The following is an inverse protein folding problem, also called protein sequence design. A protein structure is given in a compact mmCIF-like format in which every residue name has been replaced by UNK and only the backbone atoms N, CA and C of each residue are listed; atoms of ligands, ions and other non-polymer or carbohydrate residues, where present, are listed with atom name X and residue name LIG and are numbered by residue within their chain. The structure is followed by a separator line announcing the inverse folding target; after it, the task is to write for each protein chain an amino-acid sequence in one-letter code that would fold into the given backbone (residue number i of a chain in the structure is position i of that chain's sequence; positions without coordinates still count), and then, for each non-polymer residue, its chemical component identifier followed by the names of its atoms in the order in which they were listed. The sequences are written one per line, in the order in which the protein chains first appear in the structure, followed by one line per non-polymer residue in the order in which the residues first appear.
data_IF_040222934659
#
_entry.id   IF_040222934659
#
_cell.length_a   1.000
_cell.length_b   1.000
_cell.length_c   1.000
_cell.angle_alpha   90.00
_cell.angle_beta   90.00
_cell.angle_gamma   90.00
#
_symmetry.space_group_name_H-M   'P 1'
#
loop_
_entity.id
_entity.type
_entity.pdbx_description
1 polymer ?
#
# COMPACT_ATOMS: atom_id res chain seq x y z
N UNK A 1 -1.27 28.45 -2.12
CA UNK A 1 -1.37 28.46 -3.54
C UNK A 1 -2.51 27.13 -3.73
N UNK A 2 -3.05 27.25 -4.55
CA UNK A 2 -4.18 26.11 -5.28
C UNK A 2 -3.15 25.32 -6.01
N UNK A 3 -2.83 24.18 -5.43
CA UNK A 3 -2.29 22.95 -6.59
C UNK A 3 -3.13 22.61 -7.83
N UNK A 4 -2.77 22.83 -9.35
CA UNK A 4 -3.47 22.58 -10.19
C UNK A 4 -2.73 21.15 -10.88
N UNK A 5 -3.98 19.96 -10.52
CA UNK A 5 -3.46 18.19 -10.57
C UNK A 5 -4.25 18.04 -12.10
N UNK A 6 -4.36 19.40 -12.86
CA UNK A 6 -5.13 19.48 -14.27
C UNK A 6 -3.68 19.29 -15.47
N UNK A 7 -2.75 20.28 -14.64
CA UNK A 7 -1.36 19.98 -15.38
C UNK A 7 -0.64 18.53 -15.42
N UNK A 8 -0.93 18.68 -17.13
CA UNK A 8 -0.56 17.37 -17.57
C UNK A 8 1.27 16.72 -16.76
N UNK A 9 1.82 15.83 -16.46
CA UNK A 9 3.11 15.59 -15.99
C UNK A 9 3.64 14.67 -17.03
N UNK A 10 4.54 15.34 -18.19
CA UNK A 10 5.47 14.44 -19.27
C UNK A 10 6.21 13.18 -18.54
N UNK A 11 6.22 11.69 -18.51
CA UNK A 11 6.43 11.32 -18.26
C UNK A 11 7.67 10.04 -19.29
N UNK A 12 7.12 10.22 -20.45
CA UNK A 12 7.71 9.02 -21.63
C UNK A 12 9.25 9.83 -21.21
N UNK A 13 10.01 8.71 -22.18
CA UNK A 13 11.43 8.75 -21.39
C UNK A 13 12.33 9.43 -20.76
N UNK A 14 11.64 9.07 -19.56
CA UNK A 14 12.50 9.76 -18.14
C UNK A 14 12.58 8.46 -17.24
N UNK A 15 12.66 6.93 -18.00
CA UNK A 15 13.08 5.70 -17.37
C UNK A 15 12.02 5.39 -16.19
N UNK A 16 10.67 5.81 -16.62
CA UNK A 16 8.79 5.55 -16.26
C UNK A 16 8.67 4.26 -16.27
N UNK A 17 8.67 3.28 -15.29
CA UNK A 17 7.66 2.29 -15.46
C UNK A 17 6.69 1.99 -15.98
N UNK A 18 5.77 2.94 -15.26
CA UNK A 18 4.44 2.92 -15.76
C UNK A 18 4.40 3.44 -17.74
N UNK A 19 5.09 3.81 -18.16
CA UNK A 19 5.12 4.55 -19.37
C UNK A 19 6.32 4.03 -20.40
N UNK A 20 7.40 3.91 -19.76
CA UNK A 20 8.52 3.25 -21.00
C UNK A 20 8.37 1.91 -21.26
N UNK A 21 7.71 0.86 -20.40
CA UNK A 21 7.42 -0.30 -20.51
C UNK A 21 6.46 -0.69 -20.94
N UNK A 22 5.45 0.15 -21.59
CA UNK A 22 4.14 -0.15 -22.05
C UNK A 22 4.29 -1.03 -23.26
N UNK A 23 5.08 -1.13 -24.16
CA UNK A 23 4.90 -1.74 -25.44
C UNK A 23 5.72 -3.43 -24.78
N UNK A 24 6.50 -3.48 -23.89
CA UNK A 24 6.92 -4.72 -22.99
C UNK A 24 6.11 -5.17 -22.41
N UNK A 25 5.09 -4.71 -21.75
CA UNK A 25 4.07 -4.76 -20.90
C UNK A 25 2.64 -5.55 -21.15
N UNK A 26 2.36 -4.27 -22.53
CA UNK A 26 1.40 -4.33 -23.41
C UNK A 26 1.14 -4.74 -24.47
N UNK A 27 2.45 -5.19 -25.21
CA UNK A 27 2.63 -5.30 -26.65
C UNK A 27 2.69 -3.43 -27.32
N UNK A 28 1.60 -2.74 -26.83
CA UNK A 28 1.37 -1.69 -27.73
C UNK A 28 2.16 -0.19 -26.36
N UNK A 29 2.57 0.23 -27.17
CA UNK A 29 3.62 1.65 -26.52
C UNK A 29 2.09 3.06 -26.83
N UNK A 30 1.02 2.75 -27.44
CA UNK A 30 0.48 4.07 -27.52
C UNK A 30 -0.71 4.05 -26.56
N UNK A 31 -0.77 3.04 -25.40
CA UNK A 31 -1.87 2.88 -24.68
C UNK A 31 -2.23 3.87 -23.71
N UNK A 32 -3.15 4.80 -22.78
CA UNK A 32 -3.20 5.22 -21.59
C UNK A 32 -2.66 4.38 -20.56
N UNK A 33 -1.59 4.33 -20.10
CA UNK A 33 -1.24 2.85 -18.93
C UNK A 33 -1.66 3.43 -17.70
N UNK A 34 -2.74 2.36 -16.48
CA UNK A 34 -3.38 2.74 -15.50
C UNK A 34 -3.03 1.65 -15.03
N UNK A 35 -1.74 0.43 -14.98
CA UNK A 35 -1.49 -0.29 -13.71
C UNK A 35 -0.12 -0.12 -13.00
N UNK A 36 0.24 0.82 -12.93
CA UNK A 36 1.29 0.96 -11.97
C UNK A 36 0.84 2.17 -10.80
N UNK A 37 1.09 1.72 -9.51
CA UNK A 37 0.22 2.55 -8.32
C UNK A 37 0.89 4.27 -8.30
N UNK A 38 1.38 4.44 -8.87
CA UNK A 38 1.81 6.09 -9.09
C UNK A 38 1.15 6.98 -9.66
N UNK A 39 1.01 7.78 -9.49
CA UNK A 39 -0.12 8.82 -9.72
C UNK A 39 0.91 9.92 -11.01
N UNK A 40 0.12 10.46 -12.02
CA UNK A 40 0.41 11.21 -13.32
C UNK A 40 0.49 12.73 -12.72
N UNK A 41 1.04 13.16 -11.18
CA UNK A 41 0.48 14.39 -10.43
C UNK A 41 1.92 14.73 -10.56
N UNK A 42 2.78 16.29 -10.45
CA UNK A 42 3.71 16.54 -10.30
C UNK A 42 3.83 15.96 -8.37
N UNK A 43 5.28 15.67 -7.67
CA UNK A 43 5.47 15.63 -6.63
C UNK A 43 5.90 16.72 -6.01
N UNK A 44 4.91 17.32 -4.80
CA UNK A 44 4.65 18.31 -4.20
C UNK A 44 5.85 19.44 -4.46
N UNK A 45 5.67 20.43 -4.32
CA UNK A 45 6.88 21.27 -4.69
C UNK A 45 8.02 21.54 -3.65
N UNK A 46 7.23 21.79 -2.12
CA UNK A 46 7.62 21.96 -0.95
C UNK A 46 9.10 20.69 -0.96
N UNK A 47 8.53 19.24 -1.14
CA UNK A 47 9.06 18.39 -1.22
C UNK A 47 10.93 18.21 -2.33
N UNK A 48 10.39 18.90 -3.56
CA UNK A 48 11.15 19.17 -4.93
C UNK A 48 12.03 20.10 -4.38
N UNK A 49 11.78 21.65 -3.86
CA UNK A 49 12.53 22.45 -2.84
C UNK A 49 13.49 21.78 -1.88
N UNK A 50 13.01 21.12 -1.20
CA UNK A 50 14.03 20.61 -0.29
C UNK A 50 14.81 19.55 -0.46
N UNK A 51 14.48 18.86 -1.46
CA UNK A 51 15.61 18.09 -2.59
C UNK A 51 16.98 19.21 -3.19
N UNK A 52 16.04 19.72 -3.77
CA UNK A 52 17.19 20.85 -4.03
C UNK A 52 17.67 21.24 -3.47
N UNK A 53 17.30 22.23 -2.30
CA UNK A 53 18.31 22.88 -1.37
C UNK A 53 19.38 21.66 -0.78
N UNK A 54 18.82 20.61 -0.79
CA UNK A 54 20.05 19.40 0.01
C UNK A 54 21.14 18.82 -1.58
N UNK A 55 20.79 19.21 -2.69
CA UNK A 55 21.88 19.01 -3.49
C UNK A 55 22.76 20.42 -3.86
N UNK A 56 22.89 21.63 -2.70
CA UNK A 56 23.70 22.46 -2.71
C UNK A 56 24.78 22.43 -2.06
N UNK A 57 24.82 21.43 -1.13
CA UNK A 57 25.43 20.54 -0.69
C UNK A 57 26.03 19.61 -1.72
N UNK A 58 27.18 19.36 -1.59
CA UNK A 58 27.40 19.29 -3.52
C UNK A 58 28.32 17.55 -3.12
N UNK A 59 28.23 16.61 -1.52
CA UNK A 59 28.84 15.35 -0.99
C UNK A 59 27.48 14.66 -0.74
N UNK A 60 27.35 13.76 -1.31
CA UNK A 60 26.39 12.24 -1.41
C UNK A 60 27.16 11.57 -0.48
N UNK A 61 27.52 11.68 0.90
CA UNK A 61 28.48 10.87 1.66
C UNK A 61 27.61 9.99 2.56
N UNK A 62 28.02 9.57 3.55
CA UNK A 62 27.14 8.68 4.53
C UNK A 62 26.42 9.23 5.36
N UNK A 63 24.92 8.87 5.56
CA UNK A 63 23.78 9.96 6.37
C UNK A 63 23.48 9.21 7.20
N UNK A 64 22.78 9.73 8.30
CA UNK A 64 22.23 9.27 9.04
C UNK A 64 21.11 10.12 9.19
N UNK A 65 19.88 9.45 9.91
CA UNK A 65 18.12 9.67 10.10
C UNK A 65 17.98 10.92 11.08
N UNK A 66 18.32 11.99 10.93
CA UNK A 66 18.01 13.46 11.87
C UNK A 66 16.81 13.18 12.94
N UNK A 67 16.94 14.02 14.41
CA UNK A 67 15.74 13.79 14.69
C UNK A 67 14.52 14.30 14.62
N UNK A 68 14.64 15.14 13.59
CA UNK A 68 13.23 15.73 12.60
C UNK A 68 12.89 14.60 11.56
N UNK A 69 13.55 13.45 11.18
CA UNK A 69 12.77 12.43 10.48
C UNK A 69 11.50 12.24 11.37
N UNK A 70 12.10 11.43 13.14
CA UNK A 70 11.59 10.51 13.40
C UNK A 70 9.95 11.74 14.36
N UNK A 71 10.22 12.81 14.53
CA UNK A 71 9.57 13.77 14.36
C UNK A 71 8.44 13.61 14.09
N UNK A 72 8.67 14.15 12.76
CA UNK A 72 7.65 14.49 11.00
C UNK A 72 6.73 13.16 11.11
N UNK A 73 7.46 11.75 11.44
CA UNK A 73 6.33 10.72 11.22
C UNK A 73 5.38 10.83 12.99
N UNK A 74 5.99 11.07 13.84
CA UNK A 74 5.47 11.13 15.04
C UNK A 74 4.24 11.99 14.93
N UNK A 75 4.42 13.32 14.65
CA UNK A 75 3.28 14.11 14.92
C UNK A 75 2.45 13.89 13.31
N UNK A 76 2.90 13.47 12.57
CA UNK A 76 2.03 13.16 10.82
C UNK A 76 0.96 12.08 11.66
N UNK A 77 1.35 10.91 12.25
CA UNK A 77 0.67 9.72 12.65
C UNK A 77 -0.07 10.43 13.52
N UNK A 78 -0.05 11.27 14.72
CA UNK A 78 -1.00 11.26 15.81
C UNK A 78 -1.71 12.68 14.97
N UNK A 79 -1.62 13.45 14.67
CA UNK A 79 -2.36 14.52 13.72
C UNK A 79 -3.40 13.60 12.65
N UNK A 80 -2.60 12.96 11.98
CA UNK A 80 -3.74 12.50 11.09
C UNK A 80 -4.65 11.06 11.37
N UNK A 81 -3.81 10.40 12.26
CA UNK A 81 -4.48 9.02 12.56
C UNK A 81 -5.08 8.90 13.88
N UNK A 82 -4.56 9.65 14.26
CA UNK A 82 -5.09 9.95 16.45
C UNK A 82 -4.02 9.14 17.09
N UNK A 83 -3.22 8.91 16.05
CA UNK A 83 -2.22 7.79 17.08
C UNK A 83 -0.44 7.93 17.15
N UNK A 84 -0.51 7.78 19.00
CA UNK A 84 0.32 8.36 19.38
C UNK A 84 1.25 7.37 19.51
N UNK A 85 2.57 7.65 19.01
CA UNK A 85 3.82 6.75 19.08
C UNK A 85 5.28 7.21 19.67
N UNK A 86 5.80 6.04 19.83
CA UNK A 86 7.63 6.55 20.86
C UNK A 86 8.07 6.71 19.46
N UNK A 87 9.44 7.44 19.80
CA UNK A 87 10.50 7.43 18.72
C UNK A 87 11.13 6.08 18.85
N UNK A 88 11.24 5.26 19.75
CA UNK A 88 12.34 4.22 19.55
C UNK A 88 11.68 3.05 19.24
N UNK A 89 9.71 3.26 18.81
CA UNK A 89 9.39 2.20 17.99
C UNK A 89 9.33 2.19 16.05
N UNK A 90 10.04 3.42 16.02
CA UNK A 90 10.56 3.46 14.36
C UNK A 90 11.46 2.60 14.11
N UNK A 91 11.73 2.05 13.12
CA UNK A 91 12.63 1.53 12.43
C UNK A 91 12.54 1.78 11.26
N UNK A 92 13.70 1.81 10.20
CA UNK A 92 13.77 1.92 9.10
C UNK A 92 13.98 0.99 8.02
N UNK A 93 13.02 0.72 6.49
CA UNK A 93 13.68 0.01 5.56
C UNK A 93 13.09 0.49 4.01
N UNK A 94 14.06 0.68 3.61
CA UNK A 94 14.17 0.75 1.85
C UNK A 94 12.63 0.95 0.94
N UNK A 95 11.61 0.38 1.50
CA UNK A 95 10.22 -0.10 0.93
C UNK A 95 9.21 -0.78 1.88
N UNK A 96 8.55 -1.11 1.49
CA UNK A 96 7.15 -2.02 2.31
C UNK A 96 7.73 -3.29 1.85
N UNK A 97 7.49 -3.88 0.97
CA UNK A 97 7.70 -5.05 0.22
C UNK A 97 9.00 -5.60 0.75
N UNK A 98 10.41 -5.12 0.90
CA UNK A 98 11.61 -5.33 1.56
C UNK A 98 10.94 -5.49 3.64
N UNK A 99 10.40 -4.90 3.56
CA UNK A 99 10.07 -4.33 5.11
C UNK A 99 9.06 -5.95 5.47
N UNK A 100 8.52 -6.22 4.99
CA UNK A 100 7.76 -7.98 4.79
C UNK A 100 8.75 -8.79 4.94
N UNK A 101 9.36 -8.78 3.92
CA UNK A 101 10.52 -9.78 3.70
C UNK A 101 11.10 -9.95 4.64
N UNK A 102 11.84 -8.60 5.52
CA UNK A 102 12.26 -8.58 6.82
C UNK A 102 11.69 -9.66 7.80
N UNK A 103 10.44 -8.63 7.88
CA UNK A 103 9.49 -9.62 8.93
C UNK A 103 9.07 -11.17 8.69
N UNK A 104 8.65 -11.34 7.60
CA UNK A 104 8.99 -13.04 7.10
C UNK A 104 10.38 -13.69 7.81
N UNK A 105 11.72 -12.91 6.90
CA UNK A 105 12.78 -13.69 7.82
C UNK A 105 12.87 -13.71 9.32
N UNK A 106 12.32 -12.78 9.91
CA UNK A 106 12.64 -12.23 11.46
C UNK A 106 11.63 -13.41 12.16
N UNK A 107 10.49 -13.56 11.96
CA UNK A 107 9.31 -14.12 12.61
C UNK A 107 9.20 -15.32 12.33
N UNK A 108 9.11 -15.80 11.31
CA UNK A 108 8.83 -17.34 10.90
C UNK A 108 10.05 -18.11 10.05
N UNK A 109 10.15 -19.67 9.84
CA UNK A 109 10.87 -20.50 9.42
C UNK A 109 10.36 -21.22 8.42
N UNK A 110 10.78 -21.62 7.35
CA UNK A 110 9.92 -22.50 6.07
C UNK A 110 9.45 -23.62 6.49
N UNK A 111 8.23 -23.80 5.73
CA UNK A 111 7.66 -24.58 5.93
C UNK A 111 6.25 -24.53 7.15
N UNK A 112 6.18 -23.04 7.65
CA UNK A 112 5.15 -21.74 8.37
C UNK A 112 4.59 -21.34 7.50
N UNK A 113 2.94 -21.27 7.65
CA UNK A 113 2.30 -21.10 7.01
C UNK A 113 1.69 -19.40 7.27
N UNK A 114 1.95 -18.76 6.45
CA UNK A 114 1.65 -16.84 6.20
C UNK A 114 0.28 -16.75 5.20
N UNK A 115 -1.38 -16.01 6.30
CA UNK A 115 -1.99 -15.88 5.72
C UNK A 115 -2.25 -14.62 4.97
N UNK A 116 -2.90 -14.56 3.56
CA UNK A 116 -3.11 -12.93 3.42
C UNK A 116 -4.50 -12.90 2.37
N UNK A 117 -4.79 -11.98 2.07
CA UNK A 117 -6.97 -12.02 2.17
C UNK A 117 -7.50 -11.03 0.51
N UNK A 118 -7.23 -12.36 -0.33
CA UNK A 118 -7.39 -11.80 -1.96
C UNK A 118 -8.93 -11.30 -2.28
N UNK A 119 -9.54 -10.59 -2.90
CA UNK A 119 -8.00 -10.00 -3.73
C UNK A 119 -7.25 -8.77 -2.94
N UNK A 120 -5.92 -8.71 -3.21
CA UNK A 120 -5.43 -8.47 -2.26
C UNK A 120 -3.60 -8.26 -3.34
N UNK A 121 -2.71 -6.95 -2.85
CA UNK A 121 -1.35 -6.75 -3.18
C UNK A 121 -1.10 -7.68 -3.60
N UNK A 122 -0.42 -8.04 -4.83
CA UNK A 122 -0.02 -9.51 -5.40
C UNK A 122 1.64 -9.61 -4.99
N UNK A 123 2.33 -8.42 -4.55
CA UNK A 123 3.87 -8.71 -3.83
C UNK A 123 3.82 -9.94 -2.20
N UNK A 124 2.24 -9.34 -1.78
CA UNK A 124 2.57 -10.10 -0.27
C UNK A 124 2.63 -11.59 -0.53
N UNK A 125 2.23 -12.33 -1.94
CA UNK A 125 2.57 -13.65 -2.61
C UNK A 125 3.47 -14.14 -2.74
N UNK A 126 4.59 -13.39 -3.10
CA UNK A 126 6.02 -13.56 -3.50
C UNK A 126 6.76 -13.41 -1.78
N UNK A 127 6.21 -12.18 -1.27
CA UNK A 127 6.94 -12.12 0.03
C UNK A 127 6.84 -13.76 0.72
N UNK A 128 5.98 -14.44 0.61
CA UNK A 128 5.70 -15.68 1.02
C UNK A 128 6.61 -16.82 0.92
N UNK A 129 6.24 -17.14 -0.99
CA UNK A 129 6.57 -18.17 -1.62
C UNK A 129 7.95 -17.73 -1.61
N UNK A 130 8.97 -16.99 -1.88
CA UNK A 130 10.26 -16.92 -2.14
C UNK A 130 11.26 -17.07 -0.89
N UNK A 131 10.66 -17.60 0.00
CA UNK A 131 11.23 -17.40 1.40
C UNK A 131 10.75 -18.60 2.12
N UNK A 132 10.23 -19.86 0.86
CA UNK A 132 9.50 -21.42 1.52
C UNK A 132 8.82 -21.58 2.62
N UNK A 133 7.86 -20.54 2.84
CA UNK A 133 6.25 -20.41 3.75
C UNK A 133 5.84 -20.49 3.02
N UNK A 134 4.51 -21.37 3.54
CA UNK A 134 3.37 -21.64 2.82
C UNK A 134 2.09 -20.43 3.01
N UNK A 135 1.61 -20.30 1.70
CA UNK A 135 0.81 -19.03 1.45
C UNK A 135 -0.67 -19.39 1.70
N UNK A 136 -1.52 -19.06 2.72
CA UNK A 136 -2.97 -19.53 2.88
C UNK A 136 -3.72 -18.29 2.74
N UNK A 137 -4.77 -18.70 1.94
CA UNK A 137 -5.51 -17.66 1.25
C UNK A 137 -6.55 -18.10 2.00
N UNK A 138 -6.95 -16.30 3.10
CA UNK A 138 -8.33 -16.48 3.69
C UNK A 138 -9.08 -15.34 2.58
N UNK A 139 -9.79 -15.69 1.39
CA UNK A 139 -10.02 -14.96 0.38
C UNK A 139 -11.50 -14.24 0.76
N UNK A 140 -11.24 -12.58 0.89
CA UNK A 140 -12.62 -11.79 1.00
C UNK A 140 -14.06 -12.11 0.36
N UNK A 141 -15.44 -11.57 0.94
CA UNK A 141 -16.38 -12.03 0.40
C UNK A 141 -17.04 -10.89 -0.18
N UNK A 142 -17.72 -11.27 -1.47
CA UNK A 142 -18.29 -10.00 -2.00
C UNK A 142 -19.80 -9.93 -1.82
N UNK A 143 -19.90 -8.88 -0.94
CA UNK A 143 -21.60 -8.79 -0.58
C UNK A 143 -22.47 -7.23 -0.97
N UNK A 144 -23.09 -7.22 -2.14
CA UNK A 144 -23.65 -6.27 -2.58
C UNK A 144 -22.58 -5.07 -3.11
N UNK A 145 -21.86 -5.40 -3.21
CA UNK A 145 -20.37 -4.69 -4.74
C UNK A 145 -19.97 -4.12 -3.21
N UNK A 146 -19.55 -4.76 -1.97
CA UNK A 146 -18.85 -4.57 -0.97
C UNK A 146 -18.24 -5.72 -0.77
N UNK A 147 -16.62 -5.41 -0.34
CA UNK A 147 -15.85 -6.20 0.34
C UNK A 147 -15.66 -6.68 1.37
N UNK A 148 -15.89 -7.65 2.14
CA UNK A 148 -15.51 -8.17 3.89
C UNK A 148 -14.53 -9.09 3.82
N UNK A 149 -14.23 -9.25 5.30
CA UNK A 149 -13.63 -10.31 5.91
C UNK A 149 -14.19 -11.50 6.17
N UNK A 150 -13.83 -12.68 5.66
CA UNK A 150 -14.32 -13.78 5.83
C UNK A 150 -13.64 -14.98 7.44
N UNK A 151 -14.48 -14.12 8.40
CA UNK A 151 -13.98 -14.52 9.79
C UNK A 151 -13.76 -15.97 10.19
N UNK A 152 -15.27 -16.84 8.88
CA UNK A 152 -15.52 -18.49 9.49
C UNK A 152 -14.36 -19.13 8.86
N UNK A 153 -14.02 -18.89 7.72
CA UNK A 153 -13.07 -19.32 6.13
C UNK A 153 -11.34 -18.92 7.36
N UNK A 154 -11.11 -18.21 7.65
CA UNK A 154 -10.31 -17.61 8.76
C UNK A 154 -9.76 -18.75 9.79
N UNK A 155 -11.07 -18.77 10.88
CA UNK A 155 -10.74 -19.92 11.88
C UNK A 155 -10.69 -21.19 10.95
N UNK A 156 -11.31 -21.72 10.00
CA UNK A 156 -11.00 -23.04 9.69
C UNK A 156 -9.50 -23.13 9.23
N UNK A 157 -8.90 -21.61 8.36
CA UNK A 157 -7.31 -21.85 7.73
C UNK A 157 -6.30 -21.51 8.96
N UNK A 158 -6.71 -21.91 10.22
CA UNK A 158 -5.43 -22.03 10.88
C UNK A 158 -5.23 -23.36 11.74
N UNK A 159 -3.75 -23.17 11.25
CA UNK A 159 -3.51 -24.43 12.65
C UNK A 159 -1.88 -24.32 13.19
N UNK A 160 -1.59 -25.19 13.58
CA UNK A 160 -0.01 -25.17 14.38
C UNK A 160 1.01 -24.28 14.19
N UNK A 161 1.07 -24.57 12.62
CA UNK A 161 2.05 -23.58 11.34
C UNK A 161 1.91 -22.21 10.90
N UNK A 162 0.65 -21.94 11.51
CA UNK A 162 0.01 -20.77 10.88
C UNK A 162 0.69 -19.31 11.98
N UNK A 163 1.67 -18.64 11.50
CA UNK A 163 2.72 -17.64 12.18
C UNK A 163 2.26 -16.37 12.27
N UNK A 164 1.46 -16.07 11.02
CA UNK A 164 1.27 -14.66 10.20
C UNK A 164 0.46 -14.49 9.83
N UNK A 165 -0.08 -13.12 9.41
CA UNK A 165 -1.36 -12.59 8.72
C UNK A 165 -0.40 -11.39 8.24
N UNK A 166 -0.41 -11.12 7.05
CA UNK A 166 -0.53 -9.79 5.94
C UNK A 166 -1.49 -9.09 5.66
N UNK A 167 -2.11 -8.10 6.75
CA UNK A 167 -2.91 -7.30 5.91
C UNK A 167 -2.73 -6.44 5.08
N UNK A 168 -3.70 -5.48 4.39
CA UNK A 168 -4.00 -4.33 3.36
C UNK A 168 -5.01 -3.38 4.51
N UNK A 169 -4.40 -2.32 4.83
CA UNK A 169 -5.19 -1.88 5.63
C UNK A 169 -5.10 0.13 5.24
N UNK A 170 -5.49 0.88 4.56
CA UNK A 170 -6.58 0.20 3.92
C UNK A 170 -6.47 -0.81 2.87
N UNK A 171 -7.25 -1.73 2.24
CA UNK A 171 -7.32 -2.61 1.14
C UNK A 171 -6.97 -2.63 0.42
N UNK A 172 -5.97 -2.75 -0.59
CA UNK A 172 -5.54 -2.51 -2.17
C UNK A 172 -6.04 -3.95 -2.60
N UNK A 173 -6.91 -4.04 -3.65
CA UNK A 173 -7.21 -3.22 -4.64
C UNK A 173 -8.46 -3.10 -4.81
N UNK A 174 -9.28 -3.39 -4.01
CA UNK A 174 -10.38 -2.89 -3.29
C UNK A 174 -11.46 -1.49 -2.81
N UNK A 175 -10.16 -0.97 -2.21
CA UNK A 175 -10.05 0.19 -1.45
C UNK A 175 -10.97 0.14 0.11
N UNK A 176 -11.29 -0.91 0.19
CA UNK A 176 -11.80 -0.94 1.84
C UNK A 176 -10.99 -0.26 3.03
N UNK A 177 -11.91 0.60 3.23
CA UNK A 177 -11.31 0.71 4.81
C UNK A 177 -11.82 0.09 6.14
N UNK A 178 -11.31 -0.78 6.57
CA UNK A 178 -11.71 -1.34 7.67
C UNK A 178 -12.09 -0.51 8.93
N UNK A 179 -13.59 -1.49 9.76
CA UNK A 179 -13.73 -0.67 10.65
C UNK A 179 -13.28 -0.90 11.86
N UNK A 180 -13.06 -0.38 12.94
CA UNK A 180 -12.62 -0.69 14.21
C UNK A 180 -12.88 -2.31 14.59
N UNK A 181 -14.48 -2.55 14.90
CA UNK A 181 -14.79 -3.70 15.06
C UNK A 181 -13.99 -4.81 13.90
N UNK A 182 -13.93 -4.72 13.08
CA UNK A 182 -13.33 -5.68 11.61
C UNK A 182 -11.98 -6.06 12.16
N UNK A 183 -11.31 -5.14 12.43
CA UNK A 183 -9.91 -4.83 13.05
C UNK A 183 -9.62 -6.01 14.58
N UNK A 184 -10.49 -5.49 15.68
CA UNK A 184 -10.45 -6.14 16.41
C UNK A 184 -10.64 -7.70 16.32
N UNK A 185 -11.59 -7.70 15.59
CA UNK A 185 -12.64 -9.28 15.68
C UNK A 185 -10.94 -9.93 14.80
N UNK A 186 -10.68 -9.35 13.66
CA UNK A 186 -9.53 -10.06 13.23
C UNK A 186 -8.30 -10.13 14.51
N UNK A 187 -7.94 -8.96 15.10
CA UNK A 187 -6.81 -9.34 16.20
C UNK A 187 -7.21 -9.95 17.28
N UNK A 188 -8.34 -10.29 17.63
CA UNK A 188 -8.41 -10.96 18.87
C UNK A 188 -7.77 -12.42 18.30
N UNK A 189 -8.73 -12.95 17.29
CA UNK A 189 -8.77 -14.56 16.40
C UNK A 189 -6.79 -14.51 16.21
N UNK A 190 -6.30 -13.43 16.01
CA UNK A 190 -4.41 -13.73 15.64
C UNK A 190 -4.18 -13.88 17.22
N UNK A 191 -4.51 -13.10 18.04
CA UNK A 191 -3.83 -12.85 19.54
C UNK A 191 -4.48 -14.34 20.27
N UNK A 192 -5.18 -14.97 20.46
CA UNK A 192 -5.73 -16.19 20.62
C UNK A 192 -4.92 -17.57 20.19
N UNK A 193 -4.69 -17.38 18.86
CA UNK A 193 -4.05 -18.02 17.70
C UNK A 193 -2.46 -18.32 17.75
N UNK A 194 -1.74 -16.49 18.55
CA UNK A 194 -0.51 -16.14 18.36
C UNK A 194 -0.20 -16.20 17.22
N UNK A 195 -0.78 -15.31 16.30
CA UNK A 195 -0.09 -15.69 15.04
C UNK A 195 0.05 -13.74 15.13
N UNK A 196 1.19 -13.26 14.27
CA UNK A 196 1.83 -11.86 14.51
C UNK A 196 1.16 -11.27 13.09
N UNK A 197 0.90 -9.95 13.29
CA UNK A 197 0.07 -8.92 12.47
C UNK A 197 1.06 -8.40 11.68
N UNK A 198 0.83 -7.79 10.20
CA UNK A 198 1.67 -7.30 9.75
C UNK A 198 0.44 -6.66 8.63
N UNK A 199 0.60 -5.40 9.72
CA UNK A 199 -0.41 -4.51 8.65
C UNK A 199 0.65 -3.34 7.79
N UNK A 200 -0.27 -3.35 6.34
CA UNK A 200 0.71 -2.92 5.52
C UNK A 200 -0.19 -1.47 5.56
N UNK A 201 0.25 -0.47 5.80
CA UNK A 201 -0.90 0.61 6.24
C UNK A 201 -0.60 2.18 5.15
N UNK A 202 0.14 1.54 3.85
CA UNK A 202 0.84 2.25 3.26
C UNK A 202 -0.19 3.46 2.30
N UNK A 203 -1.41 2.90 2.41
CA UNK A 203 -2.40 3.70 1.51
C UNK A 203 -3.57 4.51 2.86
N UNK A 204 -3.05 4.47 4.38
CA UNK A 204 -3.64 5.08 5.35
C UNK A 204 -3.94 6.65 5.18
N UNK A 205 -3.21 7.26 4.74
CA UNK A 205 -3.17 8.90 4.05
C UNK A 205 -4.72 8.70 2.94
N UNK A 206 -4.82 7.99 2.31
CA UNK A 206 -5.67 8.16 1.11
C UNK A 206 -6.74 7.53 1.34
N UNK A 207 -7.81 8.05 2.42
CA UNK A 207 -8.49 8.14 2.89
C UNK A 207 -9.77 8.77 2.31
N UNK A 208 -10.85 8.26 1.46
CA UNK A 208 -11.59 9.39 0.97
C UNK A 208 -12.92 9.98 1.72
N UNK A 209 -13.35 11.53 1.38
CA UNK A 209 -14.35 11.68 2.64
C UNK A 209 -15.54 10.78 3.10
N UNK A 210 -15.69 11.16 4.20
CA UNK A 210 -16.66 10.26 4.65
C UNK A 210 -16.69 9.28 5.65
N UNK A 211 -15.09 8.47 5.04
CA UNK A 211 -14.05 7.46 6.01
C UNK A 211 -13.32 7.87 6.81
N UNK A 212 -12.80 7.01 7.66
CA UNK A 212 -11.61 7.11 8.76
C UNK A 212 -10.40 5.96 8.81
N UNK A 213 -9.37 5.86 8.66
CA UNK A 213 -8.43 4.77 8.81
C UNK A 213 -8.21 4.93 10.24
N UNK A 214 -8.35 3.33 10.78
CA UNK A 214 -8.06 3.29 11.97
C UNK A 214 -6.52 2.28 11.83
N UNK A 215 -5.57 2.78 12.85
CA UNK A 215 -4.16 1.75 11.92
C UNK A 215 -4.26 0.53 13.41
N UNK A 216 -4.18 -0.56 12.95
CA UNK A 216 -4.34 -1.50 13.52
C UNK A 216 -3.93 -1.40 15.24
N UNK A 217 -2.63 -0.98 15.24
CA UNK A 217 -1.44 -1.17 16.41
C UNK A 217 -2.67 0.23 17.38
N UNK A 218 -3.23 1.12 16.88
CA UNK A 218 -4.13 1.80 17.73
C UNK A 218 -5.27 1.41 18.72
N UNK A 219 -5.71 -0.11 18.45
CA UNK A 219 -6.61 -0.08 18.96
C UNK A 219 -6.82 -0.85 20.55
N UNK A 220 -5.65 -1.25 21.02
CA UNK A 220 -5.18 -1.39 22.40
C UNK A 220 -3.61 -2.22 22.07
N UNK A 221 -2.79 -1.77 23.83
CA UNK A 221 -1.64 -1.89 23.94
C UNK A 221 -1.41 -3.42 23.80
N UNK A 222 -2.27 -4.20 24.10
CA UNK A 222 -2.02 -5.68 23.56
C UNK A 222 -1.87 -6.05 22.12
N UNK A 223 -2.97 -5.30 21.11
CA UNK A 223 -2.91 -5.62 20.07
C UNK A 223 -1.42 -4.60 19.31
N UNK A 224 -1.11 -3.79 19.81
CA UNK A 224 0.27 -3.25 19.45
C UNK A 224 1.50 -3.74 19.64
N UNK A 225 1.38 -4.75 20.67
CA UNK A 225 2.77 -5.78 21.04
C UNK A 225 2.77 -7.19 19.91
N UNK A 226 1.22 -7.50 19.20
CA UNK A 226 1.41 -8.42 18.47
C UNK A 226 0.89 -8.02 17.30
N UNK A 227 1.81 -6.77 16.56
CA UNK A 227 1.46 -5.87 15.49
C UNK A 227 3.10 -5.23 14.95
N UNK A 228 2.85 -5.46 13.52
CA UNK A 228 4.31 -4.79 13.07
C UNK A 228 3.64 -3.73 11.66
N UNK A 229 3.57 -2.13 11.99
CA UNK A 229 2.71 -1.17 10.58
C UNK A 229 3.77 -0.82 10.22
N UNK A 230 3.81 -1.06 8.97
CA UNK A 230 4.14 -0.54 7.99
C UNK A 230 3.70 0.64 7.23
N UNK A 231 4.09 1.95 6.87
CA UNK A 231 3.85 3.06 6.46
C UNK A 231 5.16 3.51 5.76
N UNK A 232 5.15 4.48 4.62
CA UNK A 232 5.80 5.10 3.65
C UNK A 232 4.76 6.28 2.70
N UNK A 233 5.69 7.47 2.68
CA UNK A 233 4.97 8.80 2.31
C UNK A 233 4.88 8.93 0.76
N UNK A 234 5.35 7.32 0.25
CA UNK A 234 5.65 6.88 -1.68
C UNK A 234 4.62 7.23 -2.37
N UNK A 235 3.16 6.54 -1.49
CA UNK A 235 1.53 6.86 -1.85
C UNK A 235 0.97 7.83 -1.90
N UNK A 236 1.09 8.27 -0.92
CA UNK A 236 0.78 9.63 -0.25
C UNK A 236 1.45 10.73 -1.40
N UNK A 237 2.58 10.98 -1.24
CA UNK A 237 3.38 11.72 -1.62
C UNK A 237 4.20 11.99 -3.55
N UNK A 238 3.19 10.46 -3.46
CA UNK A 238 4.20 10.46 -5.07
C UNK A 238 6.00 10.32 -5.42
N UNK A 239 6.46 9.46 -4.54
CA UNK A 239 7.84 8.92 -3.96
C UNK A 239 8.36 8.11 -3.83
N UNK A 240 7.69 6.90 -4.64
CA UNK A 240 8.11 5.29 -4.75
C UNK A 240 9.57 5.07 -5.14
N UNK A 241 9.91 6.14 -6.34
CA UNK A 241 11.76 6.09 -6.61
C UNK A 241 12.47 6.55 -5.47
N UNK A 242 11.99 6.73 -4.26
CA UNK A 242 13.16 7.87 -2.85
C UNK A 242 13.39 6.65 -2.15
N UNK A 243 12.29 5.01 -2.20
CA UNK A 243 13.31 3.89 -1.66
C UNK A 243 12.77 4.40 0.00
N UNK A 244 12.20 4.48 0.36
CA UNK A 244 12.06 4.93 2.31
C UNK A 244 10.85 4.48 2.97
N UNK A 245 10.47 4.48 3.49
CA UNK A 245 9.61 3.79 4.60
C UNK A 245 9.70 3.66 6.18
N UNK A 246 9.06 3.32 6.78
CA UNK A 246 9.04 3.68 8.26
C UNK A 246 8.19 2.33 8.53
N UNK A 247 8.52 1.55 9.52
CA UNK A 247 8.35 0.36 10.17
C UNK A 247 7.66 0.52 11.67
N UNK A 248 6.59 0.46 12.03
CA UNK A 248 6.45 0.67 14.12
C UNK A 248 6.05 -0.27 14.16
N UNK A 249 7.27 -0.79 15.58
CA UNK A 249 7.06 -2.05 16.71
C UNK A 249 7.04 -1.05 17.67
N UNK A 250 5.82 -1.37 18.70
CA UNK A 250 5.91 -1.23 20.01
C UNK A 250 6.61 -2.07 21.09
N UNK A 251 6.21 -3.38 20.24
CA UNK A 251 7.54 -4.28 21.32
C UNK A 251 8.86 -4.48 21.08
N UNK A 252 9.70 -4.17 22.38
CA UNK A 252 10.74 -4.40 21.70
C UNK A 252 11.65 -5.26 21.23
N UNK A 253 11.39 -6.48 21.86
CA UNK A 253 11.08 -7.94 21.27
C UNK A 253 11.28 -7.91 20.07
N UNK A 254 10.33 -8.06 19.50
CA UNK A 254 9.78 -7.80 18.17
C UNK A 254 11.05 -6.83 17.05
N UNK A 255 10.97 -5.38 17.54
CA UNK A 255 12.09 -4.74 16.99
C UNK A 255 13.04 -5.00 17.35
N UNK A 256 13.29 -5.63 18.19
CA UNK A 256 15.02 -6.29 18.05
C UNK A 256 15.38 -7.27 16.98
N UNK A 257 14.78 -8.10 17.26
CA UNK A 257 14.40 -9.29 15.60
C UNK A 257 14.48 -8.59 14.53
N UNK A 258 13.60 -7.83 14.40
CA UNK A 258 13.28 -6.81 12.88
C UNK A 258 14.10 -6.24 12.45
N UNK A 259 15.23 -5.62 13.62
CA UNK A 259 16.22 -4.87 13.20
C UNK A 259 17.80 -5.07 12.77
N UNK A 260 17.46 -6.29 13.83
CA UNK A 260 18.92 -7.43 13.44
C UNK A 260 18.60 -7.93 11.69
N UNK A 261 17.81 -8.09 11.71
CA UNK A 261 17.52 -8.57 10.09
C UNK A 261 18.22 -7.30 9.36
N UNK A 262 17.97 -6.40 9.32
CA UNK A 262 18.38 -4.94 8.82
C UNK A 262 19.48 -4.77 8.90
N UNK A 263 20.39 -4.97 9.94
CA UNK A 263 21.46 -4.60 10.19
C UNK A 263 22.89 -5.81 9.78
N UNK A 264 22.08 -7.01 9.38
CA UNK A 264 22.76 -8.11 8.96
C UNK A 264 22.72 -8.11 7.56
N UNK A 265 21.45 -7.04 7.10
CA UNK A 265 21.43 -7.39 5.56
C UNK A 265 22.71 -5.90 5.23
N UNK A 266 22.76 -5.37 5.91
CA UNK A 266 23.42 -3.96 5.64
C UNK A 266 22.76 -2.92 4.76
N UNK A 267 21.45 -3.25 5.29
CA UNK A 267 20.14 -2.37 4.03
C UNK A 267 20.01 -0.95 4.73
N UNK A 268 20.17 -0.53 6.50
CA UNK A 268 19.90 0.39 7.28
C UNK A 268 19.86 1.52 7.28
N UNK A 269 20.56 1.97 6.48
CA UNK A 269 21.28 3.64 5.89
C UNK A 269 20.22 4.30 5.06
N UNK A 270 19.77 2.96 4.57
CA UNK A 270 18.85 4.26 3.32
C UNK A 270 19.58 4.99 2.42
N UNK A 271 18.68 6.11 2.06
CA UNK A 271 19.30 7.12 0.86
C UNK A 271 19.50 8.95 1.74
N UNK A 272 19.94 9.40 1.08
CA UNK A 272 19.86 11.07 1.97
C UNK A 272 18.32 11.46 1.42
N UNK A 273 18.31 11.57 0.25
CA UNK A 273 17.31 11.91 -0.80
C UNK A 273 15.56 11.67 0.35
N UNK A 274 15.58 10.29 0.14
CA UNK A 274 14.39 9.60 0.79
C UNK A 274 14.22 10.13 2.37
N UNK A 275 15.13 10.23 3.01
CA UNK A 275 15.57 11.31 4.30
C UNK A 275 14.69 12.53 4.05
N UNK A 276 15.30 13.37 3.41
CA UNK A 276 14.26 14.62 2.77
C UNK A 276 13.62 14.78 2.45
N UNK A 277 13.03 13.89 2.14
CA UNK A 277 11.67 13.80 1.29
C UNK A 277 10.76 13.90 2.50
N UNK A 278 10.69 12.68 3.38
CA UNK A 278 10.03 12.11 4.32
C UNK A 278 10.37 13.20 5.22
N UNK A 279 10.75 14.02 5.90
CA UNK A 279 10.21 15.15 6.60
C UNK A 279 9.67 16.46 5.88
N UNK A 280 10.17 16.46 4.50
CA UNK A 280 9.52 17.65 3.76
C UNK A 280 8.14 17.56 3.63
N UNK A 281 7.56 16.06 3.24
CA UNK A 281 6.49 15.51 3.62
C UNK A 281 5.14 15.33 4.24
N UNK A 282 6.16 15.14 5.77
CA UNK A 282 5.38 15.14 6.65
C UNK A 282 5.19 16.15 7.42
N UNK A 283 6.26 17.13 7.11
CA UNK A 283 5.86 18.29 7.85
C UNK A 283 5.31 19.40 7.17
N UNK A 284 5.05 19.44 5.67
CA UNK A 284 4.24 20.47 5.00
C UNK A 284 3.30 19.52 4.25
N UNK A 285 2.54 18.53 3.89
CA UNK A 285 1.81 18.28 3.50
C UNK A 285 0.68 17.82 3.56
N UNK A 286 0.15 18.07 4.69
CA UNK A 286 -1.32 18.50 4.97
C UNK A 286 -2.18 18.54 4.04
N UNK A 287 -2.09 19.73 3.98
CA UNK A 287 -2.76 20.98 2.81
C UNK A 287 -3.46 19.91 1.39
N UNK A 288 -1.82 20.19 0.98
CA UNK A 288 -1.57 19.23 -0.52
C UNK A 288 -2.53 18.22 -0.34
N UNK A 289 -2.44 17.08 0.44
CA UNK A 289 -2.78 15.81 0.51
C UNK A 289 -4.80 16.09 0.84
N UNK A 290 -5.04 17.27 1.28
CA UNK A 290 -6.39 17.22 1.43
C UNK A 290 -6.97 18.10 0.15
N UNK A 291 -6.24 18.71 -0.91
CA UNK A 291 -6.80 18.91 -1.89
C UNK A 291 -6.39 18.10 -3.43
N UNK A 292 -5.40 16.95 -2.70
CA UNK A 292 -5.40 15.95 -3.80
C UNK A 292 -6.40 14.64 -3.58
N UNK A 293 -7.16 14.45 -2.06
CA UNK A 293 -8.25 13.61 -1.66
C UNK A 293 -9.62 14.18 -2.66
N UNK A 294 -9.85 15.76 -2.47
CA UNK A 294 -10.81 16.13 -3.07
C UNK A 294 -10.37 16.00 -4.18
N UNK A 295 -9.48 16.01 -5.48
CA UNK A 295 -9.41 15.80 -6.59
C UNK A 295 -9.70 14.44 -7.10
N UNK A 296 -9.21 13.60 -6.34
CA UNK A 296 -9.21 11.44 -6.69
C UNK A 296 -10.97 11.81 -6.41
N UNK A 297 -11.25 11.94 -5.83
CA UNK A 297 -12.56 11.93 -4.77
C UNK A 297 -13.54 12.02 -6.66
N UNK A 298 -13.82 13.26 -7.08
CA UNK A 298 -14.40 13.61 -8.22
C UNK A 298 -13.75 13.24 -9.23
N UNK A 299 -12.76 12.46 -9.45
CA UNK A 299 -12.61 11.85 -10.51
C UNK A 299 -13.17 9.96 -10.14
N UNK A 300 -13.25 9.67 -9.13
CA UNK A 300 -13.78 8.47 -9.01
C UNK A 300 -16.08 8.52 -9.00
N UNK A 301 -16.27 9.77 -8.85
CA UNK A 301 -17.38 10.18 -9.11
C UNK A 301 -17.31 10.20 -10.31
N UNK A 302 -16.95 10.75 -11.24
CA UNK A 302 -16.99 10.97 -12.39
C UNK A 302 -16.76 9.22 -13.48
N UNK A 303 -15.44 8.68 -12.81
CA UNK A 303 -15.33 7.25 -13.73
C UNK A 303 -16.78 6.73 -13.36
N UNK A 304 -17.69 6.64 -12.00
CA UNK A 304 -18.37 5.76 -11.58
C UNK A 304 -19.96 6.45 -12.14
N UNK A 305 -20.27 7.33 -12.29
CA UNK A 305 -21.07 8.46 -13.03
C UNK A 305 -20.53 8.08 -14.88
N UNK A 306 -19.68 7.65 -15.56
CA UNK A 306 -20.07 7.73 -16.30
C UNK A 306 -20.09 6.47 -17.09
N UNK A 307 -19.70 5.28 -16.47
CA UNK A 307 -19.90 3.66 -16.39
C UNK A 307 -21.21 3.65 -16.28
N UNK A 308 -21.57 4.10 -15.12
CA UNK A 308 -23.49 3.89 -14.93
C UNK A 308 -24.26 4.68 -16.07
N UNK A 309 -23.52 5.35 -16.89
CA UNK A 309 -24.45 6.03 -18.07
C UNK A 309 -23.91 5.34 -19.23
N UNK A 310 -22.88 5.43 -19.89
CA UNK A 310 -22.29 5.22 -20.45
C UNK A 310 -22.07 3.64 -21.44
N UNK A 311 -21.60 2.96 -20.22
CA UNK A 311 -20.87 1.39 -19.95
C UNK A 311 -21.38 0.86 -19.09
N UNK A 312 -22.69 0.68 -18.92
CA UNK A 312 -23.61 -0.16 -17.71
C UNK A 312 -23.03 -1.81 -17.65
N UNK A 313 -22.18 -1.99 -18.82
CA UNK A 313 -21.68 -3.51 -18.81
C UNK A 313 -20.28 -3.52 -16.89
N UNK A 314 -20.08 -2.37 -17.11
CA UNK A 314 -18.64 -1.96 -16.03
C UNK A 314 -19.50 -1.72 -15.07
N UNK A 315 -18.88 -1.98 -13.83
CA UNK A 315 -19.88 -1.49 -12.51
C UNK A 315 -18.56 -1.58 -11.29
N UNK A 316 -18.14 -0.25 -11.63
CA UNK A 316 -17.45 0.24 -10.59
C UNK A 316 -17.57 0.05 -9.24
N UNK A 317 -16.44 -0.71 -8.50
CA UNK A 317 -16.98 -0.85 -6.90
C UNK A 317 -16.11 0.57 -5.90
N UNK A 318 -16.88 1.02 -5.51
CA UNK A 318 -16.72 2.51 -4.85
C UNK A 318 -15.49 2.44 -3.53
N UNK A 319 -14.71 2.53 -4.25
CA UNK A 319 -13.65 2.76 -2.95
C UNK A 319 -13.71 3.67 -1.52
N UNK A 320 -13.51 3.24 -0.61
CA UNK A 320 -13.57 3.58 0.72
C UNK A 320 -12.39 4.70 1.14
N UNK A 321 -11.38 4.33 0.24
CA UNK A 321 -9.76 4.79 0.24
C UNK A 321 -8.97 4.57 -1.29
N UNK A 322 -7.78 5.22 -1.47
CA UNK A 322 -7.16 5.05 -2.35
C UNK A 322 -7.46 5.59 -3.60
N UNK A 323 -6.29 5.54 -4.95
CA UNK A 323 -6.68 6.27 -5.84
C UNK A 323 -6.97 5.43 -6.75
N UNK A 324 -7.46 3.97 -6.59
CA UNK A 324 -7.80 2.88 -7.41
C UNK A 324 -8.76 2.48 -7.26
N UNK A 325 -9.70 2.20 -8.34
CA UNK A 325 -11.03 1.60 -8.79
C UNK A 325 -10.94 0.07 -9.00
N UNK A 326 -11.73 -0.85 -8.52
CA UNK A 326 -12.08 -1.84 -9.14
C UNK A 326 -13.19 -2.07 -9.58
N UNK A 327 -13.27 -2.21 -11.09
CA UNK A 327 -13.99 -2.57 -12.05
C UNK A 327 -14.14 -3.73 -12.29
N UNK A 328 -15.62 -3.91 -12.21
CA UNK A 328 -16.23 -5.02 -12.40
C UNK A 328 -16.73 -5.50 -14.20
N UNK A 329 -16.07 -5.96 -14.50
CA UNK A 329 -16.49 -6.54 -15.75
C UNK A 329 -17.23 -7.79 -16.16
N UNK A 330 -17.30 -8.56 -15.43
CA UNK A 330 -18.07 -9.63 -15.62
C UNK A 330 -19.43 -9.89 -16.51
N UNK A 331 -19.74 -8.72 -16.69
CA UNK A 331 -20.88 -8.95 -17.57
C UNK A 331 -20.50 -8.84 -19.22
N UNK A 332 -19.08 -8.89 -19.48
CA UNK A 332 -18.92 -8.39 -20.63
C UNK A 332 -18.65 -10.23 -21.29
N UNK A 333 -18.66 -11.48 -19.98
CA UNK A 333 -18.83 -12.77 -20.66
C UNK A 333 -17.16 -13.20 -21.01
N UNK A 334 -15.76 -11.94 -20.90
CA UNK A 334 -14.50 -12.69 -21.11
C UNK A 334 -14.14 -12.97 -19.98
N UNK A 335 -12.86 -14.05 -20.49
CA UNK A 335 -11.94 -14.11 -19.23
C UNK A 335 -10.97 -13.23 -19.29
N UNK A 336 -10.23 -12.97 -18.20
CA UNK A 336 -9.36 -12.39 -17.57
C UNK A 336 -8.24 -11.93 -18.71
N UNK A 337 -8.26 -12.92 -19.35
CA UNK A 337 -6.55 -12.75 -21.04
C UNK A 337 -7.77 -11.73 -21.99
N UNK A 338 -8.55 -12.70 -22.03
CA UNK A 338 -9.82 -11.48 -23.38
C UNK A 338 -9.93 -10.11 -23.07
N UNK A 339 -10.01 -9.85 -22.08
CA UNK A 339 -10.93 -8.51 -21.32
C UNK A 339 -9.61 -7.79 -21.43
N UNK A 340 -8.08 -8.10 -21.09
CA UNK A 340 -6.98 -7.23 -21.11
C UNK A 340 -6.76 -7.38 -22.09
N UNK A 341 -6.90 -8.27 -23.38
CA UNK A 341 -6.90 -8.00 -24.87
C UNK A 341 -7.79 -6.45 -25.24
N UNK A 342 -8.69 -6.74 -25.12
CA UNK A 342 -10.09 -5.79 -25.66
C UNK A 342 -9.81 -4.58 -24.87
N UNK A 343 -9.22 -4.36 -23.83
CA UNK A 343 -9.01 -2.96 -22.94
C UNK A 343 -7.74 -2.37 -23.97
N UNK A 344 -6.67 -3.77 -24.18
CA UNK A 344 -5.54 -2.91 -24.84
C UNK A 344 -5.74 -2.19 -26.95
N UNK A 345 -6.37 -3.42 -27.21
CA UNK A 345 -6.77 -3.51 -28.78
C UNK A 345 -8.00 -2.69 -29.02
N UNK A 346 -8.33 -2.87 -27.98
CA UNK A 346 -10.04 -1.56 -28.63
C UNK A 346 -10.03 -0.64 -28.04
N UNK A 347 -9.80 -0.17 -26.67
CA UNK A 347 -10.08 1.07 -26.18
C UNK A 347 -8.58 1.72 -26.05
N UNK A 348 -7.40 1.20 -26.08
CA UNK A 348 -5.90 2.01 -25.78
C UNK A 348 -6.33 2.37 -24.43
N UNK A 349 -6.26 1.17 -23.45
CA UNK A 349 -5.70 1.35 -22.24
C UNK A 349 -4.83 -0.02 -21.34
N UNK A 350 -4.14 0.29 -20.82
CA UNK A 350 -2.96 -0.40 -20.24
C UNK A 350 -3.93 -1.14 -18.67
N UNK A 351 -4.27 -2.08 -17.94
CA UNK A 351 -4.87 -1.98 -16.51
C UNK A 351 -3.91 -3.59 -15.85
N UNK A 352 -4.09 -3.59 -15.06
CA UNK A 352 -3.80 -4.65 -14.19
C UNK A 352 -5.49 -5.72 -14.21
N UNK A 353 -5.16 -6.94 -14.52
CA UNK A 353 -6.61 -7.82 -14.82
C UNK A 353 -6.82 -8.52 -13.16
N UNK A 354 -7.61 -8.74 -12.83
CA UNK A 354 -8.19 -9.15 -11.52
C UNK A 354 -7.65 -10.45 -10.98
N UNK A 355 -7.29 -11.22 -11.96
CA UNK A 355 -6.37 -12.65 -11.63
C UNK A 355 -4.85 -12.47 -10.88
N UNK A 356 -4.54 -11.42 -11.23
CA UNK A 356 -3.39 -10.76 -10.61
C UNK A 356 -3.51 -11.09 -9.27
N UNK A 357 -4.81 -10.27 -8.88
CA UNK A 357 -5.06 -9.86 -6.89
C UNK A 357 -5.14 -11.09 -6.82
N UNK A 358 -5.76 -11.97 -7.12
CA UNK A 358 -6.74 -13.21 -6.61
C UNK A 358 -6.42 -14.72 -7.43
N UNK A 359 -5.09 -15.29 -7.64
CA UNK A 359 -4.43 -16.54 -8.34
C UNK A 359 -5.27 -17.59 -8.27
N UNK A 360 -6.51 -17.65 -7.40
CA UNK A 360 -7.51 -18.58 -7.40
C UNK A 360 -8.55 -18.47 -7.70
N UNK A 361 -9.11 -17.24 -8.48
CA UNK A 361 -9.86 -17.16 -9.63
C UNK A 361 -9.51 -17.17 -10.81
N UNK A 362 -10.44 -18.01 -11.85
CA UNK A 362 -10.38 -18.21 -13.18
C UNK A 362 -10.31 -17.18 -14.13
N UNK A 363 -11.39 -16.67 -13.54
CA UNK A 363 -12.87 -15.10 -14.44
C UNK A 363 -12.98 -14.35 -13.73
N UNK A 364 -12.14 -13.40 -13.03
CA UNK A 364 -12.61 -12.17 -12.34
C UNK A 364 -12.10 -10.94 -13.49
#
# INVERSE_FOLDING_TARGET
MAWNFDEPAFREGTNCIKYDLREATFGNKDIIPMWVADMDFNTPDFVIKSLRDRLNHEICGYSFRPEEYYLSIIEWIKHRHKWTIERDWISFSPGIVPALNFATLAFTQPGDNIIVQPPVYFPFFSVVESHGRKLIYNKLKESDGRWEMDFNSLLTSIDCKTKMIIISNPHNPVGRVWTPEELHKLAEICLINNILILSDEIHSDLVLPGFAHTPMASLSEKIADNTITFIAPSKTFNLAGLSTSSVIISNPGLRKSFNRIIENLHVGNGNIFGTIASIASYTHGHEWLEALLDYIDHNIEFVADYCTKMIPEIIPVMPEATYMIWLDCRKFGMTGKELQNFFVTKAGIGMNEGSTFDPGVKDL
#
